data_IF_066553278910
#
_entry.id   IF_066553278910
#
_cell.length_a   1.000
_cell.length_b   1.000
_cell.length_c   1.000
_cell.angle_alpha   90.00
_cell.angle_beta   90.00
_cell.angle_gamma   90.00
#
_symmetry.space_group_name_H-M   'P 1'
#
loop_
_entity.id
_entity.type
_entity.pdbx_description
1 polymer ?
#
# COMPACT_ATOMS: atom_id res chain seq x y z
N UNK A 1 -10.18 19.54 37.88
CA UNK A 1 -9.84 18.46 37.59
C UNK A 1 -10.17 18.02 36.30
N UNK A 2 -9.53 18.45 35.33
CA UNK A 2 -9.59 18.34 34.02
C UNK A 2 -9.43 16.94 33.34
N UNK A 3 -10.42 15.89 33.09
CA UNK A 3 -10.03 14.82 32.55
C UNK A 3 -9.19 14.94 30.82
N UNK A 4 -8.14 13.97 30.83
CA UNK A 4 -7.35 13.89 29.91
C UNK A 4 -8.50 12.91 28.58
N UNK A 5 -8.97 13.62 27.68
CA UNK A 5 -9.83 12.38 26.79
C UNK A 5 -8.67 12.26 25.68
N UNK A 6 -8.01 10.74 26.12
CA UNK A 6 -7.32 10.05 25.50
C UNK A 6 -7.94 10.27 23.82
N UNK A 7 -7.76 10.95 23.10
CA UNK A 7 -8.42 10.85 21.46
C UNK A 7 -7.73 9.70 20.98
N UNK A 8 -8.33 8.48 20.07
CA UNK A 8 -7.59 7.95 19.36
C UNK A 8 -7.18 8.52 18.29
N UNK A 9 -5.35 8.62 18.22
CA UNK A 9 -4.92 8.75 17.26
C UNK A 9 -4.48 7.34 16.01
N UNK A 10 -5.72 6.91 16.32
CA UNK A 10 -5.56 5.45 15.22
C UNK A 10 -5.95 5.42 14.05
N UNK A 11 -6.49 6.65 13.51
CA UNK A 11 -7.22 6.76 12.27
C UNK A 11 -6.64 8.07 11.13
N UNK A 12 -5.71 8.66 11.97
CA UNK A 12 -5.20 10.01 10.50
C UNK A 12 -4.38 9.64 9.58
N UNK A 13 -4.80 9.31 8.56
CA UNK A 13 -4.37 9.35 7.19
C UNK A 13 -3.41 10.18 7.29
N UNK A 14 -1.86 9.87 6.57
CA UNK A 14 -1.05 10.90 6.60
C UNK A 14 -1.44 11.68 5.99
N UNK A 15 -1.05 13.33 5.77
CA UNK A 15 -1.31 14.42 4.86
C UNK A 15 -1.00 14.21 3.62
N UNK A 16 0.01 13.22 3.01
CA UNK A 16 0.26 12.91 2.08
C UNK A 16 -0.41 11.77 0.77
N UNK A 17 -1.59 11.25 1.60
CA UNK A 17 -2.57 10.11 0.70
C UNK A 17 -3.04 11.04 0.21
N UNK A 18 -3.16 10.43 -1.68
CA UNK A 18 -4.17 11.07 -2.31
C UNK A 18 -5.57 10.54 -1.83
N UNK A 19 -6.75 11.26 -1.65
CA UNK A 19 -7.97 10.96 -1.53
C UNK A 19 -8.60 10.39 -2.67
N UNK A 20 -8.72 9.27 -2.55
CA UNK A 20 -9.85 8.52 -3.81
C UNK A 20 -11.52 8.77 -3.02
N UNK A 21 -12.15 8.24 -4.41
CA UNK A 21 -13.95 8.52 -4.13
C UNK A 21 -13.93 7.06 -3.95
N UNK A 22 -15.51 6.36 -3.62
CA UNK A 22 -16.33 5.11 -3.01
C UNK A 22 -16.63 4.66 -4.66
N UNK A 23 -16.27 3.80 -4.62
CA UNK A 23 -16.59 3.05 -6.16
C UNK A 23 -18.80 2.42 -5.91
N UNK A 24 -19.07 2.41 -7.26
CA UNK A 24 -20.48 2.28 -7.35
C UNK A 24 -20.51 0.64 -7.15
N UNK A 25 -19.35 -0.12 -8.40
CA UNK A 25 -19.40 -1.71 -8.25
C UNK A 25 -18.15 -2.59 -7.98
N UNK A 26 -17.80 -2.24 -6.93
CA UNK A 26 -16.74 -2.83 -6.34
C UNK A 26 -16.28 -4.05 -6.57
N UNK A 27 -16.73 -5.28 -6.56
CA UNK A 27 -15.96 -6.38 -7.20
C UNK A 27 -16.03 -6.24 -8.84
N UNK A 28 -16.43 -5.53 -9.64
CA UNK A 28 -16.37 -5.44 -11.02
C UNK A 28 -14.72 -4.64 -11.19
N UNK A 29 -15.00 -3.39 -9.96
CA UNK A 29 -13.48 -2.48 -10.26
C UNK A 29 -12.37 -3.29 -9.69
N UNK A 30 -12.73 -3.96 -8.70
CA UNK A 30 -11.67 -4.85 -8.29
C UNK A 30 -11.25 -6.13 -9.47
N UNK A 31 -11.96 -6.89 -10.41
CA UNK A 31 -11.33 -7.78 -11.69
C UNK A 31 -10.87 -6.70 -12.34
N UNK A 32 -11.23 -5.54 -12.84
CA UNK A 32 -10.76 -4.49 -13.87
C UNK A 32 -9.56 -3.97 -13.08
N UNK A 33 -9.39 -3.68 -12.20
CA UNK A 33 -7.81 -2.98 -11.56
C UNK A 33 -7.02 -4.24 -11.94
N UNK A 34 -7.20 -5.40 -11.67
CA UNK A 34 -6.21 -6.98 -11.33
C UNK A 34 -6.05 -6.89 -13.01
N UNK A 35 -7.18 -6.43 -13.73
CA UNK A 35 -6.71 -6.62 -15.40
C UNK A 35 -5.84 -5.53 -15.88
N UNK A 36 -6.11 -4.23 -15.39
CA UNK A 36 -4.85 -3.28 -15.94
C UNK A 36 -3.77 -3.36 -15.43
N UNK A 37 -3.58 -3.99 -14.01
CA UNK A 37 -1.98 -4.39 -13.49
C UNK A 37 -1.43 -5.52 -14.49
N UNK A 38 -1.95 -6.23 -15.34
CA UNK A 38 -1.45 -7.39 -16.10
C UNK A 38 -0.72 -6.21 -17.28
N UNK A 39 -1.62 -5.68 -17.77
CA UNK A 39 -1.45 -4.57 -19.14
C UNK A 39 0.28 -4.39 -19.16
N UNK A 40 0.64 -3.94 -20.21
CA UNK A 40 1.74 -3.43 -20.75
C UNK A 40 1.97 -1.45 -21.10
N UNK A 41 0.47 -1.23 -20.52
CA UNK A 41 1.00 0.28 -20.97
C UNK A 41 0.81 0.54 -19.35
N UNK A 42 1.47 1.75 -19.28
CA UNK A 42 1.46 2.08 -18.41
C UNK A 42 0.17 3.37 -17.61
N UNK A 43 -0.38 3.95 -18.23
CA UNK A 43 -1.75 4.31 -17.83
C UNK A 43 -2.57 3.62 -17.40
N UNK A 44 -2.85 2.46 -17.96
CA UNK A 44 -3.70 1.72 -17.51
C UNK A 44 -3.01 0.68 -16.27
N UNK A 45 -1.72 0.69 -16.00
CA UNK A 45 -1.48 0.26 -14.76
C UNK A 45 -1.74 1.47 -13.72
N UNK A 46 -1.74 2.28 -13.96
CA UNK A 46 -1.75 3.81 -12.77
C UNK A 46 -2.90 3.66 -12.66
N UNK A 47 -4.00 3.43 -13.60
CA UNK A 47 -5.02 3.64 -13.20
C UNK A 47 -6.06 2.16 -12.31
N UNK A 48 -5.62 0.67 -12.61
CA UNK A 48 -5.51 -0.02 -11.37
C UNK A 48 -4.91 0.23 -10.13
N UNK A 49 -3.59 0.71 -10.20
CA UNK A 49 -3.38 1.26 -9.00
C UNK A 49 -4.35 2.26 -8.41
N UNK A 50 -4.95 2.96 -8.80
CA UNK A 50 -5.92 4.12 -8.47
C UNK A 50 -7.14 3.08 -7.88
N UNK A 51 -7.45 2.38 -8.78
CA UNK A 51 -8.60 1.68 -8.23
C UNK A 51 -8.21 0.54 -7.18
N UNK A 52 -7.22 0.44 -6.98
CA UNK A 52 -6.82 -0.74 -5.30
C UNK A 52 -6.72 0.19 -4.58
N UNK A 53 -6.43 1.42 -4.82
CA UNK A 53 -6.50 2.64 -3.44
C UNK A 53 -8.23 2.45 -3.24
N UNK A 54 -8.83 3.25 -3.86
CA UNK A 54 -10.14 3.31 -3.80
C UNK A 54 -11.02 2.62 -3.21
N UNK A 55 -10.21 0.84 -3.87
CA UNK A 55 -11.02 -0.42 -2.55
C UNK A 55 -10.78 -0.77 -1.91
N UNK A 56 -9.28 -0.35 -1.14
CA UNK A 56 -9.09 -0.65 0.35
C UNK A 56 -9.63 1.08 1.00
N UNK A 57 -9.43 1.93 0.44
CA UNK A 57 -10.06 3.15 1.56
C UNK A 57 -11.48 2.72 1.64
N UNK A 58 -12.59 2.22 1.06
CA UNK A 58 -13.78 1.89 1.02
C UNK A 58 -14.72 0.95 1.26
N UNK A 59 -14.03 -0.14 0.33
CA UNK A 59 -14.61 -1.36 0.07
C UNK A 59 -13.91 -2.53 0.69
N UNK A 60 -12.82 -2.17 1.77
CA UNK A 60 -12.27 -3.64 2.36
C UNK A 60 -12.89 -4.97 2.04
N UNK A 61 -14.01 -4.96 2.52
CA UNK A 61 -15.15 -6.76 2.06
C UNK A 61 -14.50 -6.92 1.24
N UNK A 62 -15.04 -6.47 -0.13
CA UNK A 62 -13.98 -7.12 -1.34
C UNK A 62 -12.55 -7.09 -1.50
N UNK A 63 -11.55 -6.32 -1.13
CA UNK A 63 -10.09 -6.48 -0.75
C UNK A 63 -9.90 -7.71 -0.25
N UNK A 64 -10.24 -7.60 0.88
CA UNK A 64 -9.42 -9.47 1.90
C UNK A 64 -9.89 -10.53 1.23
N UNK A 65 -10.42 -10.73 0.78
CA UNK A 65 -10.76 -12.02 -0.17
C UNK A 65 -9.55 -12.56 -1.00
N UNK A 66 -8.92 -10.96 -1.30
CA UNK A 66 -8.27 -11.24 -2.67
C UNK A 66 -6.70 -10.54 -2.44
N UNK A 67 -6.31 -10.45 -1.00
CA UNK A 67 -5.63 -9.96 -0.41
C UNK A 67 -4.40 -9.77 -0.91
N UNK A 68 -3.86 -11.41 -0.60
CA UNK A 68 -2.55 -11.11 -1.16
C UNK A 68 -2.33 -11.49 -2.95
N UNK A 69 -3.14 -11.73 -3.19
CA UNK A 69 -3.07 -11.44 -4.76
C UNK A 69 -3.07 -9.66 -5.53
N UNK A 70 -3.70 -9.40 -4.67
CA UNK A 70 -3.45 -7.75 -4.91
C UNK A 70 -2.10 -7.17 -4.31
N UNK A 71 -1.80 -7.52 -2.91
CA UNK A 71 -0.49 -6.99 -2.50
C UNK A 71 0.40 -7.93 -3.66
N UNK A 72 0.55 -8.75 -4.09
CA UNK A 72 1.62 -9.47 -4.88
C UNK A 72 1.80 -8.54 -6.05
N UNK A 73 0.41 -8.10 -6.78
CA UNK A 73 0.38 -7.16 -8.07
C UNK A 73 0.76 -6.00 -7.69
N UNK A 74 0.68 -5.21 -6.65
CA UNK A 74 1.14 -4.47 -6.04
C UNK A 74 2.96 -4.30 -6.27
N UNK A 75 3.26 -5.04 -5.54
CA UNK A 75 4.65 -5.11 -5.18
C UNK A 75 5.14 -5.58 -6.45
N UNK A 76 5.11 -6.16 -7.64
CA UNK A 76 5.64 -6.35 -8.97
C UNK A 76 5.36 -4.64 -9.71
N UNK A 77 4.34 -4.11 -9.08
CA UNK A 77 4.79 -2.93 -9.43
C UNK A 77 5.77 -1.47 -8.95
N UNK A 78 6.11 -2.42 -7.49
CA UNK A 78 6.99 -1.27 -6.83
C UNK A 78 8.28 -0.92 -7.68
N UNK A 79 8.32 -2.06 -7.95
CA UNK A 79 9.76 -2.26 -9.57
C UNK A 79 9.74 -1.86 -10.67
N UNK A 80 8.40 -1.51 -11.10
CA UNK A 80 8.36 -1.05 -12.20
C UNK A 80 9.56 -0.05 -12.85
N UNK A 81 10.17 -0.09 -13.92
CA UNK A 81 11.38 0.91 -14.61
C UNK A 81 9.91 2.20 -14.55
N UNK A 82 9.14 2.21 -15.17
CA UNK A 82 8.33 3.73 -15.34
C UNK A 82 8.10 3.99 -14.18
N UNK A 83 8.95 5.14 -13.64
CA UNK A 83 8.89 5.87 -12.48
C UNK A 83 7.30 6.05 -12.13
N UNK A 84 6.63 6.52 -12.03
CA UNK A 84 5.47 6.98 -12.31
C UNK A 84 4.12 5.51 -11.65
N UNK A 85 4.41 4.82 -12.47
CA UNK A 85 3.94 3.32 -12.06
C UNK A 85 4.18 2.87 -10.62
N UNK A 86 5.87 2.70 -10.70
CA UNK A 86 6.42 2.44 -9.46
C UNK A 86 5.97 3.28 -8.14
N UNK A 87 5.87 4.71 -8.71
CA UNK A 87 5.53 5.46 -7.31
C UNK A 87 3.77 5.58 -7.14
N UNK A 88 2.94 5.27 -8.17
CA UNK A 88 1.84 4.96 -8.02
C UNK A 88 1.33 3.34 -7.05
N UNK A 89 2.77 2.55 -7.13
CA UNK A 89 2.68 0.93 -6.65
C UNK A 89 2.82 1.53 -5.32
N UNK A 90 4.06 2.54 -5.04
CA UNK A 90 4.73 2.66 -3.44
C UNK A 90 3.53 3.54 -2.80
N UNK A 91 2.59 4.24 -3.49
CA UNK A 91 1.33 4.93 -2.66
C UNK A 91 0.72 4.14 -2.59
N UNK A 92 0.30 3.27 -3.11
CA UNK A 92 -0.82 2.16 -3.02
C UNK A 92 -0.47 0.90 -1.70
N UNK A 93 0.60 1.00 -2.06
CA UNK A 93 0.67 0.13 -0.79
C UNK A 93 1.02 0.82 0.85
N UNK A 94 1.45 2.35 0.70
CA UNK A 94 0.58 2.96 1.55
C UNK A 94 -0.45 3.30 2.38
N UNK A 95 -1.52 3.31 1.20
CA UNK A 95 -3.11 3.29 1.04
C UNK A 95 -3.65 1.75 1.98
N UNK A 96 -3.54 0.78 1.45
CA UNK A 96 -2.76 -0.84 1.70
C UNK A 96 -3.10 -0.90 3.78
N UNK A 97 -1.70 -0.28 3.90
CA UNK A 97 -1.12 -0.65 5.27
C UNK A 97 -2.18 0.43 6.27
N UNK A 98 -2.67 1.66 5.93
CA UNK A 98 -3.71 2.71 6.39
C UNK A 98 -4.80 1.84 6.73
N UNK A 99 -5.51 1.64 5.78
CA UNK A 99 -6.57 1.23 5.70
C UNK A 99 -7.08 -0.22 6.16
N UNK A 100 -6.55 -1.38 5.76
CA UNK A 100 -6.70 -2.40 5.80
C UNK A 100 -5.92 -3.30 7.50
N UNK A 101 -4.36 -1.95 7.67
CA UNK A 101 -3.72 -2.26 9.02
C UNK A 101 -3.50 -3.74 9.54
N UNK A 102 -4.01 -4.36 10.73
CA UNK A 102 -3.74 -5.60 10.75
C UNK A 102 -4.07 -6.57 10.21
N UNK A 103 -5.02 -6.66 9.00
CA UNK A 103 -5.07 -7.55 7.71
C UNK A 103 -4.18 -7.75 6.94
N UNK A 104 -2.88 -6.66 6.93
CA UNK A 104 -2.25 -6.85 6.15
C UNK A 104 -0.83 -7.27 6.10
N UNK A 105 -0.96 -7.97 7.91
CA UNK A 105 0.07 -8.62 8.94
C UNK A 105 0.81 -9.78 7.86
N UNK A 106 -0.19 -10.53 7.17
CA UNK A 106 0.42 -11.67 6.34
C UNK A 106 1.58 -11.40 5.57
N UNK A 107 1.13 -10.10 5.06
CA UNK A 107 1.67 -9.69 3.77
C UNK A 107 2.94 -8.61 3.69
N UNK A 108 2.81 -8.25 4.98
CA UNK A 108 4.01 -7.07 5.51
C UNK A 108 5.45 -7.54 5.09
N UNK A 109 6.30 -9.08 5.39
CA UNK A 109 7.24 -9.24 4.71
C UNK A 109 7.62 -9.03 3.77
N UNK A 110 6.75 -9.75 2.64
CA UNK A 110 6.79 -9.04 1.24
C UNK A 110 7.55 -7.80 1.00
N UNK A 111 6.14 -6.95 1.24
CA UNK A 111 6.05 -5.50 1.14
C UNK A 111 7.37 -4.83 1.76
N UNK A 112 7.08 -4.95 2.85
CA UNK A 112 8.76 -4.23 3.19
C UNK A 112 10.06 -4.50 2.51
N UNK A 113 10.31 -5.64 2.11
CA UNK A 113 11.26 -6.53 1.76
C UNK A 113 11.58 -6.27 0.33
N UNK A 114 10.51 -5.71 -0.65
CA UNK A 114 10.19 -5.15 -2.37
C UNK A 114 10.73 -3.51 -2.00
N UNK A 115 10.29 -2.88 -0.74
CA UNK A 115 9.97 -1.12 -0.49
C UNK A 115 11.69 -1.02 -0.34
N UNK A 116 11.85 -1.82 0.76
CA UNK A 116 13.22 -1.81 1.37
C UNK A 116 14.73 -1.84 0.27
N UNK A 117 13.97 -2.73 -0.84
CA UNK A 117 14.86 -2.54 -2.16
C UNK A 117 15.03 -1.60 -2.81
N UNK A 118 13.50 -1.59 -3.06
CA UNK A 118 13.44 -0.52 -3.79
C UNK A 118 14.51 0.98 -3.19
N UNK A 119 14.14 1.58 -2.51
CA UNK A 119 15.08 2.64 -1.17
C UNK A 119 16.60 2.50 -1.91
N UNK A 120 17.38 1.45 -2.01
CA UNK A 120 18.39 1.46 -2.60
C UNK A 120 18.81 2.13 -3.73
N UNK A 121 17.75 1.84 -4.83
CA UNK A 121 18.21 1.52 -5.76
C UNK A 121 17.43 3.02 -6.85
N UNK A 122 16.82 4.07 -6.05
CA UNK A 122 16.01 4.81 -6.67
C UNK A 122 16.10 6.60 -6.22
N UNK A 123 15.86 7.17 -6.92
CA UNK A 123 15.92 8.81 -6.58
C UNK A 123 15.73 9.45 -5.24
N UNK A 124 15.95 10.46 -4.77
CA UNK A 124 15.21 11.27 -3.60
C UNK A 124 13.19 10.96 -3.68
N UNK A 125 12.67 11.52 -4.65
CA UNK A 125 11.48 11.21 -4.53
C UNK A 125 10.90 9.74 -4.79
N UNK A 126 11.46 8.97 -4.75
CA UNK A 126 11.44 7.49 -4.61
C UNK A 126 11.33 7.02 -3.64
N UNK A 127 12.46 7.18 -2.94
CA UNK A 127 13.20 7.11 -1.76
C UNK A 127 12.35 8.04 -0.61
N UNK A 128 11.70 9.21 -1.18
CA UNK A 128 10.44 9.67 0.19
C UNK A 128 9.27 9.40 0.05
N UNK A 129 9.07 8.68 -1.18
CA UNK A 129 7.83 7.76 -1.47
C UNK A 129 8.03 6.17 -0.81
N UNK A 130 8.64 5.65 -0.48
CA UNK A 130 9.06 4.53 0.45
C UNK A 130 9.08 4.75 2.17
N UNK A 131 10.02 5.87 2.29
CA UNK A 131 9.79 6.20 3.79
C UNK A 131 8.50 6.22 4.08
N UNK A 132 7.92 6.58 3.30
CA UNK A 132 6.30 7.12 3.43
C UNK A 132 5.71 6.04 3.91
N UNK A 133 5.67 4.92 2.83
CA UNK A 133 5.22 3.80 2.85
C UNK A 133 5.39 2.74 4.35
N UNK A 134 6.94 2.56 4.51
CA UNK A 134 7.45 2.27 5.48
C UNK A 134 6.91 2.62 6.85
N UNK A 135 6.82 4.34 6.84
CA UNK A 135 6.02 4.82 8.42
C UNK A 135 4.51 4.45 8.27
N UNK A 136 3.58 4.09 7.04
CA UNK A 136 2.14 3.77 7.34
C UNK A 136 2.91 2.54 8.05
N UNK A 137 3.19 1.20 7.17
CA UNK A 137 3.55 0.05 7.87
C UNK A 137 4.05 0.16 9.21
N UNK A 138 4.59 0.70 9.81
CA UNK A 138 5.46 0.51 11.00
C UNK A 138 3.68 1.27 11.90
N UNK A 139 3.31 2.21 11.40
CA UNK A 139 2.85 3.07 12.44
C UNK A 139 0.99 2.07 12.26
N UNK A 140 0.41 1.41 11.11
CA UNK A 140 -0.31 0.86 11.24
C UNK A 140 -0.92 -0.71 11.46
N UNK A 141 0.45 -1.25 11.26
CA UNK A 141 0.68 -2.89 11.02
C UNK A 141 0.77 -3.39 12.33
N UNK A 142 0.67 -4.19 12.79
CA UNK A 142 1.17 -5.27 14.16
C UNK A 142 2.78 -4.83 14.18
N UNK A 143 3.35 -4.84 15.69
CA UNK A 143 4.50 -4.22 15.58
C UNK A 143 5.65 -5.73 15.88
N UNK A 144 4.77 -6.57 16.12
CA UNK A 144 6.08 -8.00 15.91
C UNK A 144 6.38 -8.11 14.44
N UNK A 145 4.91 -8.10 13.27
CA UNK A 145 5.18 -8.56 12.10
C UNK A 145 6.00 -7.49 11.64
N UNK A 146 5.56 -5.80 11.76
CA UNK A 146 6.50 -5.45 11.12
C UNK A 146 7.93 -5.66 11.60
N UNK A 147 8.58 -5.73 12.79
CA UNK A 147 9.68 -5.80 13.05
C UNK A 147 10.29 -7.12 12.47
N UNK A 148 9.38 -7.84 12.32
CA UNK A 148 10.16 -9.24 11.72
C UNK A 148 10.30 -9.22 9.95
N UNK A 149 9.69 -8.41 9.57
CA UNK A 149 8.94 -8.09 7.81
C UNK A 149 10.71 -7.45 7.79
N UNK A 150 10.84 -6.15 8.40
CA UNK A 150 12.00 -5.43 7.97
C UNK A 150 13.24 -5.93 8.32
N UNK A 151 13.04 -6.58 9.67
CA UNK A 151 14.94 -7.44 9.77
C UNK A 151 15.31 -8.72 8.75
N UNK A 152 13.90 -9.07 8.03
CA UNK A 152 14.03 -10.30 6.88
C UNK A 152 13.99 -9.31 5.52
N UNK A 153 14.19 -7.90 5.27
CA UNK A 153 13.86 -6.99 4.20
C UNK A 153 14.78 -6.55 4.29
N UNK A 154 15.91 -6.04 5.61
CA UNK A 154 16.72 -5.01 5.32
C UNK A 154 17.80 -6.22 5.60
N UNK A 155 17.91 -6.85 6.48
CA UNK A 155 19.46 -8.08 6.05
C UNK A 155 19.22 -8.63 5.16
N UNK A 156 20.61 -8.41 3.86
CA UNK A 156 21.52 -9.12 3.17
C UNK A 156 22.48 -8.85 2.81
#
# INVERSE_FOLDING_TARGET
MAAHSKEDKAGQVPPSLTSEDPLNRPEEALGQALCFLQDEEWERKTEGLRLVRALAKHHADVVLPELHYITTAVIAEVKNLRSIVSRGAITTMAHLFTHLRREMDSEVEGAARSLLHKAGETSLFIRQGVELALGTLVHHCSPGRVLQGLLAGGLR
#
